data_IF_163734285855
#
_entry.id   IF_163734285855
#
_cell.length_a   1.000
_cell.length_b   1.000
_cell.length_c   1.000
_cell.angle_alpha   90.00
_cell.angle_beta   90.00
_cell.angle_gamma   90.00
#
_symmetry.space_group_name_H-M   'P 1'
#
loop_
_entity.id
_entity.type
_entity.pdbx_description
1 polymer ?
#
# COMPACT_ATOMS: atom_id res chain seq x y z
N UNK A 1 -27.73 1.56 -9.01
CA UNK A 1 -26.75 0.66 -9.16
C UNK A 1 -25.97 0.21 -7.86
N UNK A 2 -25.96 -0.51 -7.15
CA UNK A 2 -25.43 -1.38 -6.31
C UNK A 2 -24.27 -1.94 -6.76
N UNK A 3 -23.22 -1.66 -6.05
CA UNK A 3 -21.86 -2.51 -6.55
C UNK A 3 -21.11 -2.84 -5.20
N UNK A 4 -20.47 -4.18 -5.31
CA UNK A 4 -19.55 -4.87 -4.19
C UNK A 4 -18.55 -3.51 -3.81
N UNK A 5 -17.39 -2.86 -4.52
CA UNK A 5 -16.63 -2.25 -4.73
C UNK A 5 -17.35 -0.97 -4.00
N UNK A 6 -18.37 -0.42 -4.22
CA UNK A 6 -19.22 1.23 -3.94
C UNK A 6 -19.47 0.50 -2.10
N UNK A 7 -19.94 -0.46 -1.72
CA UNK A 7 -20.24 -0.86 -0.80
C UNK A 7 -18.73 -1.35 0.18
N UNK A 8 -18.29 -1.52 -0.53
CA UNK A 8 -16.93 -1.87 0.55
C UNK A 8 -15.90 -0.57 1.03
N UNK A 9 -16.28 0.90 0.27
CA UNK A 9 -15.54 1.67 0.11
C UNK A 9 -16.68 2.56 1.17
N UNK A 10 -17.73 2.51 1.31
CA UNK A 10 -18.52 3.53 2.09
C UNK A 10 -17.87 2.54 3.73
N UNK A 11 -18.28 1.16 3.87
CA UNK A 11 -18.00 0.83 4.88
C UNK A 11 -16.57 0.97 5.34
N UNK A 12 -15.32 1.06 4.68
CA UNK A 12 -14.06 1.68 5.10
C UNK A 12 -14.57 3.01 5.64
N UNK A 13 -15.00 3.83 5.22
CA UNK A 13 -14.86 5.29 5.37
C UNK A 13 -16.11 5.32 6.27
N UNK A 14 -16.96 4.53 6.79
CA UNK A 14 -17.34 4.38 8.15
C UNK A 14 -16.24 3.99 9.16
N UNK A 15 -15.58 3.16 8.91
CA UNK A 15 -15.00 2.16 9.86
C UNK A 15 -13.57 3.41 10.48
N UNK A 16 -13.04 4.00 9.46
CA UNK A 16 -12.16 4.86 9.88
C UNK A 16 -13.02 5.88 10.50
N UNK A 17 -13.77 6.31 10.80
CA UNK A 17 -14.36 7.70 11.60
C UNK A 17 -14.89 6.52 12.86
N UNK A 18 -15.43 5.62 13.29
CA UNK A 18 -15.69 4.95 14.16
C UNK A 18 -15.55 3.97 14.52
N UNK A 19 -14.20 2.97 14.46
CA UNK A 19 -13.90 1.92 14.47
C UNK A 19 -12.28 1.97 14.23
N UNK A 20 -11.15 2.66 14.24
CA UNK A 20 -10.32 3.01 13.71
C UNK A 20 -9.07 2.25 13.79
N UNK A 21 -9.29 1.22 14.95
CA UNK A 21 -8.48 -0.09 14.82
C UNK A 21 -8.84 -1.37 14.42
N UNK A 22 -9.87 -1.41 13.70
CA UNK A 22 -10.54 -2.23 13.21
C UNK A 22 -9.71 -2.96 12.59
N UNK A 23 -9.11 -4.46 12.90
CA UNK A 23 -8.25 -5.22 12.13
C UNK A 23 -8.22 -5.70 10.61
N UNK A 24 -9.64 -5.54 10.30
CA UNK A 24 -9.91 -5.91 8.92
C UNK A 24 -9.67 -4.48 7.79
N UNK A 25 -9.34 -3.09 8.06
CA UNK A 25 -9.18 -1.97 7.82
C UNK A 25 -7.46 -2.17 6.51
N UNK A 26 -6.74 -2.70 7.02
CA UNK A 26 -5.60 -2.93 5.92
C UNK A 26 -6.17 -3.92 4.56
N UNK A 27 -7.02 -4.67 5.30
CA UNK A 27 -7.42 -5.82 4.32
C UNK A 27 -8.62 -5.28 3.20
N UNK A 28 -9.40 -4.45 3.76
CA UNK A 28 -10.20 -3.86 3.10
C UNK A 28 -9.66 -2.51 2.06
N UNK A 29 -8.36 -1.93 2.59
CA UNK A 29 -8.06 -1.21 1.74
C UNK A 29 -6.95 -1.84 0.85
N UNK A 30 -6.14 -3.32 0.75
CA UNK A 30 -5.88 -3.44 -0.28
C UNK A 30 -7.26 -4.35 -1.32
N UNK A 31 -7.70 -4.91 -0.89
CA UNK A 31 -9.30 -5.12 -1.62
C UNK A 31 -9.56 -4.18 -2.89
N UNK A 32 -9.51 -2.76 -2.11
CA UNK A 32 -10.27 -2.17 -2.88
C UNK A 32 -9.42 -1.46 -4.24
N UNK A 33 -7.56 -1.37 -3.57
CA UNK A 33 -6.62 -1.39 -4.62
C UNK A 33 -6.45 -2.36 -5.52
N UNK A 34 -6.51 -3.82 -5.02
CA UNK A 34 -6.56 -4.46 -6.63
C UNK A 34 -7.67 -4.63 -7.39
N UNK A 35 -9.33 -4.06 -6.95
CA UNK A 35 -10.21 -4.18 -7.48
C UNK A 35 -9.93 -2.85 -8.40
N UNK A 36 -9.08 -2.04 -8.52
CA UNK A 36 -8.88 -0.86 -9.10
C UNK A 36 -8.53 -1.05 -10.90
N UNK A 37 -8.90 -0.77 -11.54
CA UNK A 37 -8.81 -0.60 -13.02
C UNK A 37 -7.13 -0.63 -13.48
N UNK A 38 -6.60 -0.21 -14.75
CA UNK A 38 -5.22 -0.15 -14.69
C UNK A 38 -5.12 1.16 -15.07
N UNK A 39 -6.04 1.94 -15.79
CA UNK A 39 -6.36 2.73 -15.89
C UNK A 39 -6.34 4.11 -14.64
N UNK A 40 -6.52 3.35 -13.51
CA UNK A 40 -6.40 4.39 -12.76
C UNK A 40 -7.91 4.55 -11.51
N UNK A 41 -8.89 4.52 -12.00
CA UNK A 41 -9.89 4.41 -11.72
C UNK A 41 -10.95 3.08 -11.20
N UNK A 42 -12.19 2.92 -10.69
CA UNK A 42 -13.25 2.15 -10.46
C UNK A 42 -14.52 1.96 -11.68
N UNK A 43 -15.09 1.17 -11.88
CA UNK A 43 -15.69 0.71 -12.94
C UNK A 43 -16.81 1.82 -13.29
N UNK A 44 -17.35 2.52 -12.32
CA UNK A 44 -18.54 3.76 -11.79
C UNK A 44 -18.15 5.03 -11.49
N UNK A 45 -18.41 6.17 -11.69
CA UNK A 45 -18.26 7.57 -11.06
C UNK A 45 -18.25 7.47 -9.65
N UNK A 46 -19.70 7.22 -9.49
CA UNK A 46 -19.99 6.79 -7.45
C UNK A 46 -18.74 5.62 -6.89
N UNK A 47 -18.15 4.55 -7.54
CA UNK A 47 -17.44 3.76 -7.19
C UNK A 47 -16.04 4.27 -7.18
N UNK A 48 -15.65 5.16 -7.74
CA UNK A 48 -14.59 6.06 -8.02
C UNK A 48 -14.53 7.25 -6.53
N UNK A 49 -15.74 7.75 -6.86
CA UNK A 49 -15.41 8.89 -5.52
C UNK A 49 -15.48 8.19 -4.26
N UNK A 50 -16.56 6.92 -4.00
CA UNK A 50 -16.23 6.72 -2.67
C UNK A 50 -15.32 6.07 -2.59
N UNK A 51 -14.41 5.31 -3.30
CA UNK A 51 -13.10 4.52 -3.05
C UNK A 51 -12.14 5.65 -2.57
N UNK A 52 -12.37 6.37 -3.54
CA UNK A 52 -10.88 7.76 -3.17
C UNK A 52 -11.56 8.36 -1.70
N UNK A 53 -12.35 8.64 -1.70
CA UNK A 53 -12.80 9.35 -0.37
C UNK A 53 -12.67 8.48 0.79
N UNK A 54 -12.88 6.76 1.37
CA UNK A 54 -12.62 5.58 2.05
C UNK A 54 -10.94 5.98 2.00
N UNK A 55 -10.29 5.52 1.06
CA UNK A 55 -8.70 5.75 1.04
C UNK A 55 -8.06 6.38 1.56
N UNK A 56 -8.94 7.91 0.97
CA UNK A 56 -7.92 9.03 1.41
C UNK A 56 -8.19 9.05 3.26
N UNK A 57 -9.54 9.17 3.69
CA UNK A 57 -9.72 8.85 5.10
C UNK A 57 -8.60 8.02 5.76
N UNK A 58 -8.86 6.76 5.49
CA UNK A 58 -7.61 5.46 5.61
C UNK A 58 -6.35 6.06 5.93
N UNK A 59 -5.73 6.78 4.52
CA UNK A 59 -4.84 7.95 4.95
C UNK A 59 -4.30 8.48 5.88
N UNK A 60 -5.04 9.21 6.51
CA UNK A 60 -5.34 10.42 7.51
C UNK A 60 -4.95 9.97 8.45
N UNK A 61 -6.10 8.75 8.92
CA UNK A 61 -6.09 8.14 10.36
C UNK A 61 -4.70 7.29 10.74
N UNK A 62 -4.45 6.91 9.36
CA UNK A 62 -3.32 6.29 9.88
C UNK A 62 -1.67 7.00 10.15
N UNK A 63 -2.11 8.35 9.04
CA UNK A 63 -0.82 8.92 9.18
C UNK A 63 0.35 8.72 8.38
N UNK A 64 -0.35 8.03 6.94
CA UNK A 64 0.39 7.74 6.13
C UNK A 64 1.72 8.44 5.31
N UNK A 65 1.00 9.57 5.41
CA UNK A 65 2.09 11.44 4.64
C UNK A 65 2.60 11.61 5.43
N UNK A 66 2.54 10.59 6.77
CA UNK A 66 3.62 11.57 7.95
C UNK A 66 5.01 10.69 7.92
N UNK A 67 5.78 10.61 6.59
CA UNK A 67 7.13 8.99 6.41
C UNK A 67 7.87 9.95 7.20
N UNK A 68 8.66 9.24 8.47
CA UNK A 68 9.92 9.83 9.35
C UNK A 68 10.04 8.11 9.72
N UNK A 69 10.95 7.39 8.48
CA UNK A 69 11.77 5.98 8.83
C UNK A 69 12.89 6.12 7.99
N UNK A 70 13.48 5.37 8.47
CA UNK A 70 14.32 4.40 7.54
C UNK A 70 14.39 3.33 7.16
N UNK A 71 14.49 2.40 6.10
CA UNK A 71 14.80 0.99 5.41
C UNK A 71 15.70 0.85 4.93
N UNK A 72 15.94 -0.67 5.30
CA UNK A 72 16.85 -1.26 4.36
C UNK A 72 16.48 -2.43 3.44
N UNK A 73 16.99 -2.90 2.35
CA UNK A 73 16.59 -4.03 1.79
C UNK A 73 17.17 -5.21 1.05
N UNK A 74 17.46 -6.73 1.72
CA UNK A 74 18.42 -7.57 1.24
C UNK A 74 18.11 -7.97 0.60
N UNK A 75 18.93 -8.86 -0.17
CA UNK A 75 18.93 -10.29 -1.41
C UNK A 75 19.28 -10.36 -1.16
N UNK A 76 19.41 -12.37 0.02
CA UNK A 76 20.16 -13.41 -0.01
C UNK A 76 21.21 -12.71 1.17
N UNK A 77 20.64 -12.00 2.07
CA UNK A 77 21.58 -11.68 3.45
C UNK A 77 22.55 -10.23 2.50
N UNK A 78 22.55 -9.75 1.66
CA UNK A 78 23.70 -8.89 0.46
C UNK A 78 22.44 -7.47 0.47
N UNK A 79 23.18 -6.52 0.26
CA UNK A 79 22.34 -5.10 0.37
C UNK A 79 21.42 -5.22 -1.24
N UNK A 80 20.76 -4.70 -1.17
CA UNK A 80 20.10 -4.47 -2.86
C UNK A 80 19.65 -2.62 -2.86
N UNK A 81 19.23 -2.06 -1.25
CA UNK A 81 18.69 -0.91 -1.23
C UNK A 81 18.49 -0.27 0.32
N UNK A 82 18.49 0.66 0.43
CA UNK A 82 18.29 1.77 1.28
C UNK A 82 17.69 3.01 1.22
N UNK A 83 17.10 3.89 2.13
CA UNK A 83 16.76 4.64 2.13
C UNK A 83 15.56 5.39 2.87
N UNK A 84 15.76 6.59 3.18
CA UNK A 84 14.79 7.24 4.10
C UNK A 84 13.95 8.26 3.50
N UNK A 85 12.44 7.68 4.40
CA UNK A 85 11.12 8.56 3.32
C UNK A 85 10.90 9.71 4.93
N UNK A 86 10.72 10.57 4.22
CA UNK A 86 10.13 11.82 4.85
C UNK A 86 8.96 12.50 4.11
N UNK A 87 8.30 13.17 4.72
CA UNK A 87 7.23 14.02 4.14
C UNK A 87 7.36 14.22 2.63
N UNK A 88 8.65 14.91 2.30
CA UNK A 88 8.91 14.93 0.85
C UNK A 88 8.67 14.20 -0.05
N UNK A 89 9.29 13.11 0.48
CA UNK A 89 9.31 11.77 -0.89
C UNK A 89 8.31 10.99 -0.11
N UNK A 90 7.43 10.95 0.41
CA UNK A 90 6.60 9.90 1.08
C UNK A 90 5.95 9.24 -0.06
N UNK A 91 5.23 10.05 -1.01
CA UNK A 91 4.93 9.45 -2.52
C UNK A 91 5.93 9.12 -3.37
N UNK A 92 7.22 9.15 -3.33
CA UNK A 92 8.06 8.83 -4.28
C UNK A 92 8.56 7.21 -4.15
N UNK A 93 7.90 6.32 -5.74
CA UNK A 93 8.29 5.21 -5.78
C UNK A 93 9.72 4.68 -6.05
N UNK A 94 9.73 3.99 -4.92
CA UNK A 94 11.76 3.31 -5.07
C UNK A 94 11.36 2.20 -5.66
N UNK A 95 12.22 2.08 -6.52
CA UNK A 95 12.32 0.70 -7.56
C UNK A 95 13.89 0.36 -7.38
N UNK A 96 14.02 -0.99 -6.74
CA UNK A 96 14.83 -1.90 -6.79
C UNK A 96 15.18 -2.71 -7.82
N UNK A 97 16.13 -2.86 -8.37
CA UNK A 97 16.35 -4.20 -9.06
C UNK A 97 17.72 -5.11 -9.45
N UNK A 98 17.47 -6.27 -9.40
CA UNK A 98 18.62 -7.32 -8.83
C UNK A 98 19.05 -7.57 -10.11
N UNK A 99 20.42 -7.68 -10.25
CA UNK A 99 20.92 -8.91 -11.84
C UNK A 99 20.04 -10.29 -11.51
N UNK A 100 19.78 -10.87 -12.30
CA UNK A 100 19.77 -12.55 -12.34
C UNK A 100 21.23 -13.43 -11.91
N UNK A 101 22.19 -12.64 -12.10
CA UNK A 101 23.18 -13.09 -12.00
C UNK A 101 23.72 -12.97 -10.11
N UNK A 102 23.11 -12.22 -9.40
CA UNK A 102 22.72 -12.39 -7.77
C UNK A 102 21.58 -13.07 -7.08
N UNK A 103 21.05 -13.84 -7.98
CA UNK A 103 20.03 -15.11 -7.56
C UNK A 103 20.64 -16.28 -7.69
N UNK A 104 20.58 -16.91 -6.54
CA UNK A 104 20.50 -18.10 -6.24
C UNK A 104 20.36 -19.48 -7.00
N UNK A 105 20.23 -20.51 -7.73
CA UNK A 105 19.44 -21.11 -8.58
C UNK A 105 19.19 -22.66 -7.59
N UNK A 106 17.97 -23.04 -7.62
CA UNK A 106 17.41 -24.33 -6.83
C UNK A 106 17.57 -24.47 -5.70
N UNK A 107 17.91 -23.08 -4.55
CA UNK A 107 16.77 -22.43 -3.41
C UNK A 107 16.22 -21.35 -3.71
N UNK A 108 15.56 -21.12 -2.69
CA UNK A 108 14.84 -19.80 -2.23
C UNK A 108 15.61 -18.33 -2.22
N UNK A 109 15.39 -17.24 -3.22
CA UNK A 109 15.98 -16.12 -2.96
C UNK A 109 15.28 -15.45 -1.77
N UNK A 110 15.77 -14.91 -0.54
CA UNK A 110 15.18 -14.23 0.69
C UNK A 110 15.36 -13.17 0.26
N UNK A 111 14.14 -12.20 -0.03
CA UNK A 111 13.83 -11.08 0.27
C UNK A 111 13.81 -10.18 1.93
N UNK A 112 14.38 -9.50 1.83
CA UNK A 112 13.99 -9.21 3.54
C UNK A 112 14.10 -7.76 3.23
N UNK A 113 12.94 -7.13 4.08
CA UNK A 113 12.66 -5.62 4.08
C UNK A 113 12.82 -5.10 5.64
N UNK A 114 13.50 -4.67 5.97
CA UNK A 114 13.39 -3.86 7.43
C UNK A 114 13.10 -2.36 7.44
N UNK A 115 12.86 -1.86 8.96
CA UNK A 115 13.00 -0.76 8.99
C UNK A 115 13.98 -0.36 9.98
N UNK A 116 14.73 0.14 9.96
CA UNK A 116 16.08 1.11 10.77
C UNK A 116 15.42 2.10 12.14
#
# INVERSE_FOLDING_TARGET
MNTDTRSTAIVLDAFTRLDADNPLLPNVVRWLMVARQAEGHWETTQETSWALIGLTDYMVMTGELKGDYSYAVYLNGEPLGEGTVTLQNVDEQQQLVAEIAKLVGQESNRLLIERL
#
